data_IF_177534465392
#
_entry.id   IF_177534465392
#
_cell.length_a   1.000
_cell.length_b   1.000
_cell.length_c   1.000
_cell.angle_alpha   90.00
_cell.angle_beta   90.00
_cell.angle_gamma   90.00
#
_symmetry.space_group_name_H-M   'P 1'
#
loop_
_entity.id
_entity.type
_entity.pdbx_description
1 polymer ?
#
# COMPACT_ATOMS: atom_id res chain seq x y z
N UNK A 1 -27.76 0.02 23.80
CA UNK A 1 -26.95 0.56 23.00
C UNK A 1 -25.49 -0.19 22.33
N UNK A 2 -25.93 -0.69 21.23
CA UNK A 2 -24.43 -1.39 20.86
C UNK A 2 -23.51 -0.29 20.38
N UNK A 3 -22.27 0.09 20.84
CA UNK A 3 -21.25 1.74 20.58
C UNK A 3 -21.17 0.70 18.84
N UNK A 4 -21.87 0.85 18.02
CA UNK A 4 -21.43 0.28 16.81
C UNK A 4 -20.30 0.85 16.34
N UNK A 5 -18.94 0.14 16.08
CA UNK A 5 -17.72 0.96 15.53
C UNK A 5 -18.13 2.22 15.00
N UNK A 6 -17.54 3.10 15.17
CA UNK A 6 -17.89 4.39 14.21
C UNK A 6 -16.62 4.42 12.92
N UNK A 7 -16.57 3.32 12.49
CA UNK A 7 -15.98 3.06 11.03
C UNK A 7 -16.07 4.11 10.19
N UNK A 8 -15.33 5.38 9.80
CA UNK A 8 -15.46 6.04 8.88
C UNK A 8 -14.89 5.90 7.72
N UNK A 9 -15.89 5.43 6.56
CA UNK A 9 -15.35 5.32 5.21
C UNK A 9 -14.06 6.34 4.88
N UNK A 10 -14.33 7.51 5.18
CA UNK A 10 -13.40 8.91 4.42
C UNK A 10 -11.75 8.53 5.15
N UNK A 11 -12.00 8.30 6.20
CA UNK A 11 -10.82 8.16 7.15
C UNK A 11 -10.16 6.61 6.13
N UNK A 12 -11.10 5.62 6.05
CA UNK A 12 -10.25 4.41 5.40
C UNK A 12 -9.76 4.69 4.29
N UNK A 13 -10.51 5.16 3.51
CA UNK A 13 -10.04 6.09 2.05
C UNK A 13 -8.75 6.66 2.18
N UNK A 14 -8.56 7.45 3.19
CA UNK A 14 -7.16 8.04 3.24
C UNK A 14 -6.10 7.19 3.80
N UNK A 15 -7.20 6.26 4.69
CA UNK A 15 -5.46 5.13 5.35
C UNK A 15 -4.89 4.76 3.57
N UNK A 16 -5.96 4.31 3.01
CA UNK A 16 -5.64 3.38 1.75
C UNK A 16 -4.62 4.50 0.91
N UNK A 17 -5.22 5.42 0.49
CA UNK A 17 -4.11 6.46 -0.44
C UNK A 17 -2.54 6.50 0.57
N UNK A 18 -2.53 6.83 1.53
CA UNK A 18 -1.47 6.84 2.14
C UNK A 18 -0.50 5.20 2.09
N UNK A 19 -1.16 4.69 2.26
CA UNK A 19 -0.55 2.82 1.94
C UNK A 19 0.38 2.69 0.16
N UNK A 20 -1.08 3.64 -0.61
CA UNK A 20 -0.36 3.65 -1.65
C UNK A 20 1.09 4.96 -2.24
N UNK A 21 0.50 5.65 -1.52
CA UNK A 21 2.06 6.63 -0.87
C UNK A 21 3.45 5.77 -0.51
N UNK A 22 3.60 5.56 0.10
CA UNK A 22 4.35 4.76 0.80
C UNK A 22 4.57 3.57 0.13
N UNK A 23 3.94 2.69 -0.91
CA UNK A 23 4.46 1.70 -2.20
C UNK A 23 4.97 2.91 -2.93
N UNK A 24 4.67 3.73 -3.52
CA UNK A 24 5.12 4.78 -4.63
C UNK A 24 6.67 5.37 -4.15
N UNK A 25 7.08 5.25 -2.51
CA UNK A 25 8.22 5.64 -2.02
C UNK A 25 9.29 3.87 -1.98
N UNK A 26 8.63 2.88 -1.92
CA UNK A 26 9.39 1.47 -1.86
C UNK A 26 9.96 1.62 -3.49
N UNK A 27 9.12 1.80 -4.31
CA UNK A 27 9.35 1.43 -6.02
C UNK A 27 10.42 2.72 -5.98
N UNK A 28 10.19 3.71 -5.54
CA UNK A 28 11.23 5.19 -5.81
C UNK A 28 12.78 4.64 -5.24
N UNK A 29 12.55 4.29 -4.10
CA UNK A 29 13.65 3.51 -2.81
C UNK A 29 14.50 2.14 -3.87
N UNK A 30 13.55 1.80 -3.84
CA UNK A 30 14.20 0.39 -4.97
C UNK A 30 15.26 0.77 -6.12
N UNK A 31 14.34 2.04 -7.11
CA UNK A 31 15.01 2.21 -8.33
C UNK A 31 16.22 3.05 -7.99
N UNK A 32 16.20 4.16 -7.12
CA UNK A 32 17.66 4.36 -6.90
C UNK A 32 18.68 3.50 -6.12
N UNK A 33 18.25 2.66 -5.43
CA UNK A 33 19.68 1.46 -5.36
C UNK A 33 20.07 1.01 -6.38
N UNK A 34 19.23 0.17 -7.17
CA UNK A 34 19.27 -0.06 -8.11
C UNK A 34 20.25 0.65 -9.42
N UNK A 35 20.37 1.46 -9.89
CA UNK A 35 20.97 2.71 -10.11
C UNK A 35 22.29 2.80 -9.32
N UNK A 36 22.44 3.23 -7.90
CA UNK A 36 24.10 3.35 -7.30
C UNK A 36 24.56 1.41 -7.36
N UNK A 37 24.09 0.65 -7.45
CA UNK A 37 24.56 -0.38 -7.55
C UNK A 37 24.89 -0.86 -9.27
N UNK A 38 24.46 -0.20 -9.50
CA UNK A 38 25.15 0.00 -11.09
C UNK A 38 26.22 0.55 -11.42
N UNK A 39 26.24 2.26 -10.72
CA UNK A 39 27.17 3.03 -10.61
C UNK A 39 28.52 2.44 -9.65
N UNK A 40 28.16 1.66 -8.34
CA UNK A 40 29.20 1.49 -7.58
C UNK A 40 29.47 0.00 -8.07
N UNK A 41 29.38 -1.08 -9.24
CA UNK A 41 29.81 -1.79 -9.92
C UNK A 41 30.40 -2.03 -11.32
N UNK A 42 30.33 -0.23 -11.50
CA UNK A 42 31.36 0.12 -12.96
C UNK A 42 32.85 0.94 -11.91
N UNK A 43 32.48 0.89 -10.79
CA UNK A 43 33.79 1.85 -9.98
C UNK A 43 34.43 1.01 -9.67
N UNK A 44 33.73 0.00 -8.77
CA UNK A 44 34.74 -0.72 -8.15
C UNK A 44 35.33 -2.14 -9.27
N UNK A 45 34.62 -2.61 -10.10
CA UNK A 45 35.51 -3.69 -11.31
C UNK A 45 35.74 -4.56 -10.72
N UNK A 46 35.91 -5.79 -11.47
CA UNK A 46 36.15 -7.08 -10.95
C UNK A 46 35.02 -7.63 -9.96
N UNK A 47 35.46 -8.53 -9.22
CA UNK A 47 34.39 -9.37 -8.50
C UNK A 47 33.83 -8.32 -6.94
N UNK A 48 34.69 -7.15 -6.62
CA UNK A 48 34.44 -6.30 -5.83
C UNK A 48 32.67 -5.80 -6.29
N UNK A 49 32.86 -5.54 -7.54
CA UNK A 49 31.90 -4.64 -8.12
C UNK A 49 30.50 -6.05 -8.34
N UNK A 50 31.04 -6.97 -8.29
CA UNK A 50 29.60 -8.24 -8.50
C UNK A 50 29.19 -8.33 -6.97
N UNK A 51 30.13 -8.40 -6.10
CA UNK A 51 29.80 -8.44 -4.60
C UNK A 51 28.90 -7.49 -4.47
N UNK A 52 29.08 -6.26 -5.18
CA UNK A 52 28.02 -4.81 -4.14
C UNK A 52 26.95 -4.85 -5.22
N UNK A 53 26.94 -4.98 -6.63
CA UNK A 53 25.76 -5.00 -7.52
C UNK A 53 24.63 -6.38 -6.61
N UNK A 54 25.50 -7.86 -6.42
CA UNK A 54 24.36 -8.40 -5.90
C UNK A 54 23.34 -8.19 -4.50
N UNK A 55 24.41 -7.42 -3.44
CA UNK A 55 23.95 -7.12 -2.42
C UNK A 55 23.10 -6.60 -2.21
N UNK A 56 23.37 -5.09 -3.20
CA UNK A 56 22.06 -4.08 -3.72
C UNK A 56 20.86 -4.64 -4.16
N UNK A 57 20.65 -5.72 -4.95
CA UNK A 57 20.06 -6.37 -5.39
C UNK A 57 19.07 -7.21 -4.54
N UNK A 58 19.76 -7.87 -3.77
CA UNK A 58 18.57 -8.44 -2.50
C UNK A 58 17.73 -7.32 -1.95
N UNK A 59 18.38 -6.24 -1.73
CA UNK A 59 17.91 -5.19 -1.02
C UNK A 59 16.80 -4.20 -1.94
N UNK A 60 17.11 -4.18 -3.53
CA UNK A 60 15.87 -3.76 -4.20
C UNK A 60 14.98 -5.14 -4.22
N UNK A 61 15.21 -6.23 -4.26
CA UNK A 61 13.78 -7.37 -3.93
C UNK A 61 12.84 -7.20 -2.71
N UNK A 62 13.21 -7.27 -1.97
CA UNK A 62 13.11 -6.44 -0.78
C UNK A 62 12.26 -5.79 -0.14
N UNK A 63 12.54 -4.44 -1.08
CA UNK A 63 11.55 -3.62 -1.53
C UNK A 63 10.65 -3.84 -1.98
N UNK A 64 10.48 -4.44 -3.58
CA UNK A 64 9.43 -4.57 -3.72
C UNK A 64 8.88 -6.01 -3.87
N UNK A 65 9.07 -6.62 -2.55
CA UNK A 65 8.34 -8.21 -2.36
C UNK A 65 7.13 -6.73 -1.10
N UNK A 66 7.91 -5.98 0.00
CA UNK A 66 7.60 -5.16 0.57
C UNK A 66 5.75 -4.25 -0.25
N UNK A 67 6.68 -3.57 -0.93
CA UNK A 67 5.98 -2.64 -1.84
C UNK A 67 4.44 -3.51 -2.46
N UNK A 68 4.46 -4.98 -2.82
CA UNK A 68 3.55 -5.69 -3.54
C UNK A 68 2.29 -6.05 -2.18
N UNK A 69 2.86 -6.63 -0.99
CA UNK A 69 2.57 -6.73 0.39
C UNK A 69 1.42 -5.16 0.44
N UNK A 70 1.95 -4.22 0.73
CA UNK A 70 1.19 -2.59 0.99
C UNK A 70 0.30 -2.67 0.07
N UNK A 71 0.44 -2.40 -0.82
CA UNK A 71 -0.71 -2.44 -2.57
C UNK A 71 -1.74 -3.38 -2.01
N UNK A 72 -1.86 -4.78 -1.53
CA UNK A 72 -2.68 -5.50 -1.22
C UNK A 72 -3.19 -5.48 0.08
N UNK A 73 -2.75 -4.50 0.77
CA UNK A 73 -3.34 -3.83 1.98
C UNK A 73 -4.32 -2.64 1.51
N UNK A 74 -3.48 -1.67 0.87
CA UNK A 74 -4.50 -0.81 0.39
C UNK A 74 -5.54 -1.07 -0.38
N UNK A 75 -5.56 -2.04 -1.21
CA UNK A 75 -6.50 -2.56 -1.85
C UNK A 75 -7.81 -3.09 -0.87
N UNK A 76 -6.97 -3.73 -0.14
CA UNK A 76 -8.36 -4.70 0.86
C UNK A 76 -9.16 -3.61 1.75
N UNK A 77 -8.11 -2.39 2.34
CA UNK A 77 -8.72 -1.25 3.32
C UNK A 77 -9.57 -0.37 2.53
N UNK A 78 -9.57 -0.15 1.42
CA UNK A 78 -10.37 0.08 -0.09
C UNK A 78 -11.48 -0.41 -0.34
N UNK A 79 -11.53 -1.63 -0.16
CA UNK A 79 -12.44 -2.71 -0.75
C UNK A 79 -13.34 -2.47 0.81
N UNK A 80 -12.94 -2.77 1.71
CA UNK A 80 -13.26 -2.94 3.29
C UNK A 80 -14.67 -1.17 3.29
N UNK A 81 -13.39 -0.48 3.15
CA UNK A 81 -14.24 1.18 3.28
C UNK A 81 -15.46 0.90 2.37
N UNK A 82 -15.69 0.61 0.92
CA UNK A 82 -16.42 0.92 0.17
C UNK A 82 -17.39 -0.41 0.28
N UNK A 83 -17.30 -1.69 0.56
CA UNK A 83 -18.85 -2.09 1.36
C UNK A 83 -19.16 -1.94 2.38
N UNK A 84 -18.39 -1.40 3.37
CA UNK A 84 -18.99 -0.41 4.69
C UNK A 84 -19.52 0.46 4.40
N UNK A 85 -19.62 1.74 3.27
CA UNK A 85 -20.15 2.89 3.15
C UNK A 85 -21.40 1.65 2.55
N UNK A 86 -21.76 1.29 1.06
CA UNK A 86 -22.63 0.59 0.89
C UNK A 86 -23.78 0.22 1.52
N UNK A 87 -23.33 -0.43 3.11
CA UNK A 87 -24.09 -1.60 3.73
C UNK A 87 -24.92 -0.25 4.60
N UNK A 88 -24.15 1.10 5.11
CA UNK A 88 -24.61 1.82 5.55
C UNK A 88 -25.58 2.69 5.09
N UNK A 89 -25.20 2.62 3.47
CA UNK A 89 -26.04 3.55 2.45
C UNK A 89 -27.56 2.61 2.61
N UNK A 90 -27.87 1.31 2.05
CA UNK A 90 -28.62 0.26 2.68
C UNK A 90 -29.75 0.35 3.60
N UNK A 91 -28.84 0.53 4.90
CA UNK A 91 -29.47 0.37 6.28
C UNK A 91 -30.32 1.91 6.29
N UNK A 92 -29.75 2.56 5.44
CA UNK A 92 -30.44 4.28 5.93
C UNK A 92 -31.59 4.37 5.23
N UNK A 93 -31.36 3.67 3.68
CA UNK A 93 -32.63 3.37 3.20
C UNK A 93 -33.47 2.89 3.20
N UNK A 94 -33.43 1.71 3.95
CA UNK A 94 -34.31 0.52 4.50
C UNK A 94 -35.37 1.13 6.12
N UNK A 95 -34.61 1.89 6.73
CA UNK A 95 -35.34 2.81 7.67
C UNK A 95 -36.13 3.75 7.14
N UNK A 96 -35.68 4.33 6.91
CA UNK A 96 -36.74 5.73 5.86
C UNK A 96 -37.86 4.89 5.23
N UNK A 97 -37.57 4.17 4.35
CA UNK A 97 -39.16 3.31 3.96
C UNK A 97 -40.01 2.73 4.86
N UNK A 98 -39.22 2.27 5.92
CA UNK A 98 -39.82 1.45 7.27
C UNK A 98 -40.70 2.44 8.05
N UNK A 99 -40.20 4.04 8.21
CA UNK A 99 -40.38 5.13 8.78
C UNK A 99 -41.65 5.51 7.83
N UNK A 100 -42.04 5.74 6.96
CA UNK A 100 -43.09 6.12 5.81
C UNK A 100 -43.79 5.37 5.19
N UNK A 101 -44.16 4.53 6.00
CA UNK A 101 -45.27 3.28 6.04
C UNK A 101 -46.09 3.11 7.12
#
# INVERSE_FOLDING_TARGET
MNPGLSVNPEELKKLAEQLHGTVTEFNSTAGHLTQLAQELAQSLQGEGGKAAHAAMGEFTSALSELAIEEQHIAEKVSDFASTFASSEGLRATSITQTLDR
#
